data_IF_922512785648
#
_entry.id   IF_922512785648
#
_cell.length_a   1.000
_cell.length_b   1.000
_cell.length_c   1.000
_cell.angle_alpha   90.00
_cell.angle_beta   90.00
_cell.angle_gamma   90.00
#
_symmetry.space_group_name_H-M   'P 1'
#
loop_
_entity.id
_entity.type
_entity.pdbx_description
1 polymer ?
#
# COMPACT_ATOMS: atom_id res chain seq x y z
N UNK A 1 -24.01 25.31 5.64
CA UNK A 1 -22.39 25.08 5.32
C UNK A 1 -22.42 24.60 6.53
N UNK A 2 -22.36 23.10 6.11
CA UNK A 2 -22.04 22.06 7.32
C UNK A 2 -20.95 21.59 7.24
N UNK A 3 -19.93 21.46 8.38
CA UNK A 3 -18.59 21.27 8.28
C UNK A 3 -18.94 19.82 9.16
N UNK A 4 -18.76 19.04 8.44
CA UNK A 4 -18.67 17.46 8.02
C UNK A 4 -17.62 17.01 9.28
N UNK A 5 -17.65 17.51 10.08
CA UNK A 5 -16.98 16.80 11.59
C UNK A 5 -16.85 15.29 11.81
N UNK A 6 -16.73 14.46 10.84
CA UNK A 6 -16.77 12.83 10.70
C UNK A 6 -15.32 12.73 10.98
N UNK A 7 -14.78 12.92 12.33
CA UNK A 7 -13.57 12.06 13.37
C UNK A 7 -14.38 10.96 13.96
N UNK A 8 -14.35 9.94 12.57
CA UNK A 8 -15.04 8.60 12.41
C UNK A 8 -13.33 8.20 13.72
N UNK A 9 -13.43 7.97 14.93
CA UNK A 9 -12.67 7.01 15.24
C UNK A 9 -12.93 5.91 14.67
N UNK A 10 -12.12 5.30 13.61
CA UNK A 10 -11.88 4.11 13.62
C UNK A 10 -11.15 3.48 13.87
N UNK A 11 -11.55 2.17 14.73
CA UNK A 11 -10.97 1.58 15.32
C UNK A 11 -10.23 0.35 14.79
N UNK A 12 -9.22 -0.16 14.23
CA UNK A 12 -9.18 -1.11 13.26
C UNK A 12 -9.29 -2.53 14.25
N UNK A 13 -10.09 -3.64 13.83
CA UNK A 13 -10.77 -4.65 13.98
C UNK A 13 -9.92 -5.82 13.83
N UNK A 14 -9.95 -6.57 14.72
CA UNK A 14 -9.37 -8.08 14.76
C UNK A 14 -9.64 -8.79 12.96
N UNK A 15 -10.41 -8.54 12.21
CA UNK A 15 -10.36 -9.24 10.97
C UNK A 15 -9.84 -8.07 9.70
N UNK A 16 -9.44 -6.78 10.22
CA UNK A 16 -8.59 -6.27 9.49
C UNK A 16 -7.15 -6.33 9.74
N UNK A 17 -7.05 -6.73 10.84
CA UNK A 17 -5.45 -6.94 10.88
C UNK A 17 -5.07 -8.23 10.38
N UNK A 18 -6.04 -9.37 10.78
CA UNK A 18 -5.63 -10.69 9.96
C UNK A 18 -5.84 -10.29 8.52
N UNK A 19 -6.62 -9.70 7.69
CA UNK A 19 -6.60 -9.25 6.24
C UNK A 19 -5.21 -8.63 5.78
N UNK A 20 -4.86 -7.55 6.56
CA UNK A 20 -3.63 -6.85 6.31
C UNK A 20 -2.04 -7.92 6.38
N UNK A 21 -2.09 -8.46 7.53
CA UNK A 21 -0.89 -9.42 7.87
C UNK A 21 -1.20 -10.77 6.93
N UNK A 22 -2.11 -10.91 6.21
CA UNK A 22 -2.04 -12.27 5.32
C UNK A 22 -1.51 -11.78 3.89
N UNK A 23 -1.77 -10.37 3.65
CA UNK A 23 -1.09 -9.65 2.24
C UNK A 23 0.04 -9.77 1.87
N UNK A 24 1.25 -10.21 3.31
CA UNK A 24 2.08 -10.84 3.05
C UNK A 24 2.80 -11.85 1.73
N UNK A 25 1.82 -12.28 1.83
CA UNK A 25 1.47 -13.80 0.81
C UNK A 25 0.72 -13.64 -0.09
N UNK A 26 1.50 -13.71 -1.76
CA UNK A 26 1.15 -13.47 -2.45
C UNK A 26 -0.16 -14.00 -3.38
N UNK A 27 -0.64 -15.58 -2.50
CA UNK A 27 -1.67 -16.12 -2.87
C UNK A 27 -2.83 -14.97 -2.55
N UNK A 28 -3.08 -14.29 -1.27
CA UNK A 28 -4.16 -13.50 -0.51
C UNK A 28 -4.06 -12.14 -1.23
N UNK A 29 -2.61 -11.44 -1.90
CA UNK A 29 -2.33 -10.49 -2.70
C UNK A 29 -3.47 -10.32 -3.65
N UNK A 30 -3.52 -11.67 -4.54
CA UNK A 30 -4.25 -12.08 -5.86
C UNK A 30 -5.61 -12.43 -5.32
N UNK A 31 -6.07 -12.51 -4.49
CA UNK A 31 -7.01 -13.19 -4.11
C UNK A 31 -7.91 -11.90 -3.71
N UNK A 32 -7.69 -11.11 -2.81
CA UNK A 32 -8.19 -9.94 -2.21
C UNK A 32 -8.11 -8.81 -3.40
N UNK A 33 -6.94 -9.09 -4.15
CA UNK A 33 -6.72 -7.93 -5.03
C UNK A 33 -6.06 -6.26 -4.41
N UNK A 34 -5.48 -6.77 -3.05
CA UNK A 34 -4.95 -5.27 -2.09
C UNK A 34 -3.03 -5.85 -2.16
N UNK A 35 -2.83 -4.69 -1.81
CA UNK A 35 -1.21 -5.09 -1.39
C UNK A 35 -0.64 -3.84 -0.07
N UNK A 36 0.22 -3.91 0.20
CA UNK A 36 0.60 -3.37 1.74
C UNK A 36 1.68 -2.58 1.64
N UNK A 37 2.10 -1.26 1.81
CA UNK A 37 3.15 -0.25 1.27
C UNK A 37 3.24 0.23 2.94
N UNK A 38 4.36 0.36 3.88
CA UNK A 38 4.92 0.94 4.90
C UNK A 38 6.37 1.99 4.61
N UNK A 39 5.87 3.20 5.42
CA UNK A 39 6.79 3.55 5.18
C UNK A 39 6.54 5.08 4.37
N UNK A 40 6.58 6.59 5.34
CA UNK A 40 6.13 7.40 5.14
C UNK A 40 6.17 7.84 3.50
N UNK A 41 7.44 7.50 2.92
CA UNK A 41 7.99 7.80 1.66
C UNK A 41 7.25 7.10 0.88
N UNK A 42 7.05 5.48 0.78
CA UNK A 42 6.46 5.10 -0.16
C UNK A 42 5.12 5.14 -0.31
N UNK A 43 4.87 5.61 1.27
CA UNK A 43 3.06 5.58 0.94
C UNK A 43 2.74 6.80 0.49
N UNK A 44 3.26 8.13 0.61
CA UNK A 44 2.97 9.37 0.02
C UNK A 44 3.25 9.30 -1.43
N UNK A 45 4.43 9.00 -2.20
CA UNK A 45 4.41 8.79 -3.76
C UNK A 45 3.42 7.26 -4.10
N UNK A 46 2.74 6.62 -3.50
CA UNK A 46 1.68 6.09 -3.92
C UNK A 46 0.97 6.41 -3.86
N UNK A 47 0.46 7.64 -2.88
CA UNK A 47 -0.57 8.28 -2.62
C UNK A 47 -0.41 9.81 -3.71
N UNK A 48 0.39 9.95 -4.34
CA UNK A 48 0.34 10.76 -5.56
C UNK A 48 0.29 10.23 -6.55
N UNK A 49 0.25 9.10 -6.84
CA UNK A 49 -0.41 7.99 -7.58
C UNK A 49 -1.38 8.32 -8.46
N UNK A 50 -1.58 7.14 -9.25
CA UNK A 50 -3.01 6.58 -9.68
C UNK A 50 -3.80 5.42 -9.14
N UNK A 51 -3.05 5.06 -8.30
CA UNK A 51 -3.45 3.78 -7.24
C UNK A 51 -4.22 4.10 -6.08
N UNK A 52 -5.39 3.34 -6.12
CA UNK A 52 -6.59 3.01 -5.40
C UNK A 52 -6.42 2.68 -4.14
N UNK A 53 -6.38 4.20 -3.51
CA UNK A 53 -6.37 3.80 -1.83
C UNK A 53 -7.47 2.73 -1.21
N UNK A 54 -7.21 1.86 -0.69
CA UNK A 54 -8.02 1.17 0.25
C UNK A 54 -8.71 1.48 1.92
N UNK A 55 -7.38 1.75 2.39
CA UNK A 55 -7.26 2.16 4.02
C UNK A 55 -5.61 2.56 3.98
N UNK A 56 -5.82 3.32 5.18
CA UNK A 56 -4.47 3.80 5.67
C UNK A 56 -4.31 3.83 7.08
N UNK A 57 -3.35 3.57 7.75
CA UNK A 57 -3.23 3.71 9.21
C UNK A 57 -2.00 4.52 9.81
N UNK A 58 -2.04 5.22 10.63
CA UNK A 58 -0.75 6.06 11.19
C UNK A 58 -0.95 6.51 12.84
N UNK A 59 0.06 6.54 13.17
CA UNK A 59 -0.18 7.52 14.22
C UNK A 59 0.44 8.99 13.31
N UNK A 60 0.58 9.82 12.51
CA UNK A 60 0.87 10.70 11.89
C UNK A 60 -0.33 11.18 11.47
N UNK A 61 -0.51 12.73 12.20
CA UNK A 61 -1.98 13.48 11.73
C UNK A 61 -2.05 14.10 10.06
N UNK A 62 -1.00 13.93 9.28
CA UNK A 62 -0.88 14.48 7.85
C UNK A 62 -1.99 13.59 6.90
N UNK A 63 -2.22 11.93 7.30
CA UNK A 63 -3.05 11.09 6.94
C UNK A 63 -4.93 11.71 7.26
N UNK A 64 -4.91 12.57 8.38
CA UNK A 64 -6.05 12.33 8.71
C UNK A 64 -7.38 13.14 7.75
N UNK A 65 -6.72 13.89 6.60
CA UNK A 65 -7.62 14.17 5.30
C UNK A 65 -8.22 12.86 4.63
N UNK A 66 -7.70 12.14 5.11
CA UNK A 66 -8.14 10.56 3.98
C UNK A 66 -9.31 10.23 4.33
N UNK A 67 -10.37 9.90 4.18
CA UNK A 67 -12.07 9.33 4.29
C UNK A 67 -11.46 7.80 5.24
N UNK A 68 -10.83 6.99 4.53
CA UNK A 68 -10.28 5.47 4.67
C UNK A 68 -9.52 6.13 5.70
N UNK A 69 -9.24 6.80 6.52
CA UNK A 69 -7.47 7.11 7.70
C UNK A 69 -8.18 6.30 8.71
N UNK A 70 -7.44 5.40 9.62
CA UNK A 70 -7.42 4.93 10.56
C UNK A 70 -6.23 5.15 11.81
N UNK A 71 -6.59 6.13 13.03
CA UNK A 71 -5.61 6.31 13.54
C UNK A 71 -5.11 5.04 14.44
N UNK A 72 -4.10 4.91 14.72
CA UNK A 72 -3.49 4.00 15.13
C UNK A 72 -2.63 3.79 16.46
N UNK A 73 -1.92 3.08 16.94
CA UNK A 73 -1.27 3.38 18.34
C UNK A 73 0.22 2.73 17.41
N UNK A 74 1.08 2.87 18.28
CA UNK A 74 2.97 2.42 17.70
C UNK A 74 2.23 0.23 17.74
N UNK A 75 1.64 -0.08 18.90
CA UNK A 75 1.67 -1.27 19.06
C UNK A 75 0.45 -1.67 18.34
N UNK A 76 -0.35 -1.36 17.76
CA UNK A 76 -1.36 -1.88 16.91
C UNK A 76 -0.61 -1.52 15.85
N UNK A 77 0.40 -0.66 14.97
CA UNK A 77 0.78 -0.60 13.92
C UNK A 77 1.62 -1.65 13.96
N UNK A 78 2.89 -2.14 15.22
CA UNK A 78 3.30 -3.25 15.16
C UNK A 78 2.76 -4.80 14.66
N UNK A 79 1.52 -4.63 15.15
CA UNK A 79 0.84 -6.11 15.01
C UNK A 79 0.41 -5.94 13.88
N UNK A 80 0.66 -5.49 12.73
CA UNK A 80 0.01 -5.05 10.87
C UNK A 80 1.29 -5.14 10.37
N UNK A 81 2.19 -4.62 10.84
CA UNK A 81 3.70 -4.46 9.49
C UNK A 81 4.07 -6.13 9.78
N UNK A 82 4.69 -6.05 8.51
CA UNK A 82 5.27 -7.07 8.56
C UNK A 82 6.44 -7.02 8.10
N UNK A 83 7.33 -5.47 9.16
CA UNK A 83 8.86 -5.39 9.00
C UNK A 83 9.23 -5.48 10.63
N UNK A 84 10.41 -5.92 10.84
CA UNK A 84 11.12 -5.96 12.46
C UNK A 84 10.56 -4.96 12.98
N UNK A 85 11.12 -3.65 12.51
CA UNK A 85 11.06 -2.25 12.93
C UNK A 85 9.86 -1.20 12.30
N UNK A 86 8.21 -1.34 12.33
CA UNK A 86 7.28 -0.83 12.21
C UNK A 86 7.55 0.68 11.55
N UNK A 87 7.32 1.11 10.42
CA UNK A 87 7.24 2.94 10.09
C UNK A 87 6.20 3.18 10.89
N UNK A 88 5.95 4.94 10.44
CA UNK A 88 5.05 5.64 11.29
C UNK A 88 3.41 5.56 10.33
N UNK A 89 3.22 4.60 9.39
CA UNK A 89 2.53 4.48 8.67
C UNK A 89 2.46 3.59 7.79
N UNK A 90 1.04 2.56 7.76
CA UNK A 90 0.90 1.46 6.75
C UNK A 90 -0.44 1.74 6.03
N UNK A 91 -0.28 1.90 4.91
CA UNK A 91 -1.14 1.69 4.01
C UNK A 91 -1.67 0.57 3.01
N UNK A 92 -2.84 0.36 2.28
CA UNK A 92 -3.39 -0.60 1.85
C UNK A 92 -3.81 0.07 0.30
N UNK A 93 -3.43 -0.67 -0.83
CA UNK A 93 -3.93 0.13 -1.71
C UNK A 93 -4.79 -1.18 -2.84
N UNK A 94 -5.25 -1.25 -3.80
CA UNK A 94 -5.97 -2.20 -4.64
C UNK A 94 -5.10 -2.54 -5.77
N UNK A 95 -4.71 -3.56 -6.18
CA UNK A 95 -3.87 -4.31 -7.10
C UNK A 95 -4.41 -3.39 -7.98
N UNK A 96 -3.64 -2.60 -9.37
CA UNK A 96 -4.73 -2.14 -10.60
C UNK A 96 -5.10 -3.18 -11.20
N UNK A 97 -6.07 -3.06 -12.62
CA UNK A 97 -5.79 -4.12 -13.30
C UNK A 97 -5.02 -3.99 -14.29
N UNK A 98 -4.19 -4.83 -14.54
CA UNK A 98 -3.66 -5.24 -15.91
C UNK A 98 -3.69 -4.45 -16.80
N UNK A 99 -3.04 -3.88 -18.04
CA UNK A 99 -3.74 -3.27 -18.73
C UNK A 99 -2.99 -3.80 -20.04
N UNK A 100 -4.02 -3.80 -21.24
CA UNK A 100 -3.24 -4.24 -22.71
C UNK A 100 -2.10 -3.98 -23.12
N UNK A 101 -1.39 -5.02 -23.84
CA UNK A 101 -0.15 -4.57 -23.77
C UNK A 101 -0.10 -4.35 -25.90
N UNK A 102 1.01 -2.86 -25.57
CA UNK A 102 1.12 -2.31 -26.66
C UNK A 102 2.29 -2.75 -27.46
N UNK A 103 1.88 -3.59 -28.43
CA UNK A 103 2.94 -4.61 -29.29
C UNK A 103 3.63 -3.16 -29.95
N UNK A 104 3.02 -2.06 -30.17
CA UNK A 104 3.89 -0.68 -30.79
C UNK A 104 4.76 0.06 -30.11
N UNK A 105 5.03 -0.22 -29.27
CA UNK A 105 6.44 0.06 -27.92
C UNK A 105 6.76 -1.08 -27.74
N UNK A 106 8.45 -0.67 -27.50
CA UNK A 106 9.31 -1.36 -27.31
C UNK A 106 8.76 -2.39 -25.73
N UNK A 107 8.96 -3.22 -25.52
CA UNK A 107 8.72 -3.97 -24.53
C UNK A 107 9.98 -4.97 -23.83
N UNK A 108 10.02 -5.07 -22.38
CA UNK A 108 11.13 -5.82 -21.93
C UNK A 108 10.13 -7.14 -20.97
N UNK A 109 10.32 -8.31 -21.51
CA UNK A 109 10.17 -9.20 -20.49
C UNK A 109 10.88 -9.78 -19.77
N UNK A 110 10.43 -9.78 -18.45
CA UNK A 110 11.14 -10.54 -17.39
C UNK A 110 10.78 -11.91 -17.05
N UNK A 111 11.54 -12.45 -16.50
CA UNK A 111 10.99 -14.44 -16.14
C UNK A 111 12.24 -14.31 -14.88
N UNK A 112 10.97 -14.88 -13.85
CA UNK A 112 11.78 -15.24 -12.60
C UNK A 112 12.65 -14.21 -11.78
N UNK A 113 12.16 -12.65 -11.61
CA UNK A 113 12.74 -12.25 -10.88
C UNK A 113 12.49 -11.86 -9.76
N UNK A 114 13.51 -12.81 -8.78
CA UNK A 114 13.16 -12.93 -7.34
C UNK A 114 13.32 -11.34 -6.27
N UNK A 115 14.79 -10.58 -7.18
CA UNK A 115 15.43 -9.91 -6.13
C UNK A 115 15.16 -8.49 -6.46
N UNK A 116 14.50 -7.89 -5.74
CA UNK A 116 13.84 -6.62 -5.65
C UNK A 116 14.76 -5.44 -6.25
N UNK A 117 16.23 -5.51 -5.72
CA UNK A 117 17.45 -5.00 -6.60
C UNK A 117 17.15 -4.69 -7.87
N UNK A 118 17.51 -6.12 -8.09
CA UNK A 118 17.83 -6.40 -9.73
C UNK A 118 16.45 -5.47 -10.46
N UNK A 119 15.29 -6.01 -9.86
CA UNK A 119 14.14 -5.74 -10.79
C UNK A 119 13.95 -4.10 -11.21
N UNK A 120 14.75 -2.78 -9.45
CA UNK A 120 14.66 -1.59 -9.59
C UNK A 120 16.04 -1.43 -10.71
N UNK A 121 17.11 -2.10 -11.04
CA UNK A 121 17.89 -1.62 -11.79
C UNK A 121 17.21 -1.52 -12.97
N UNK A 122 16.46 -2.78 -13.46
CA UNK A 122 16.25 -2.86 -15.23
C UNK A 122 14.53 -1.84 -15.11
N UNK A 123 14.29 -1.45 -13.95
CA UNK A 123 13.08 -0.73 -14.46
C UNK A 123 13.83 1.04 -14.99
N UNK A 124 14.82 1.26 -14.07
CA UNK A 124 15.36 2.51 -14.14
C UNK A 124 16.23 2.54 -15.07
N UNK A 125 16.69 1.34 -16.32
CA UNK A 125 17.62 1.07 -17.75
C UNK A 125 16.61 0.86 -18.70
N UNK A 126 15.61 1.11 -18.46
CA UNK A 126 13.96 1.51 -19.11
C UNK A 126 13.49 2.33 -19.23
N UNK A 127 13.76 3.48 -18.30
CA UNK A 127 13.05 4.66 -18.38
C UNK A 127 14.59 5.62 -18.56
N UNK A 128 15.76 5.49 -19.08
CA UNK A 128 16.56 6.08 -19.85
C UNK A 128 16.43 5.87 -21.39
#
# INVERSE_FOLDING_TARGET
MEVKLLITNNMITKNQIKLIRSLSQKKNRKKYKLFVAEGSKVVDELLDSNLELDSIYSIEKKYETYDCFYKISTEKLSMISNLKTPNNVLAVFKIPKLKDINFSKNIVALENISDPGNLGSIIRLCDW
#
